data_IF_413544732622
#
_entry.id   IF_413544732622
#
_cell.length_a   1.000
_cell.length_b   1.000
_cell.length_c   1.000
_cell.angle_alpha   90.00
_cell.angle_beta   90.00
_cell.angle_gamma   90.00
#
_symmetry.space_group_name_H-M   'P 1'
#
loop_
_entity.id
_entity.type
_entity.pdbx_description
1 polymer ?
#
# COMPACT_ATOMS: atom_id res chain seq x y z
N UNK A 1 -18.45 16.34 -16.86
CA UNK A 1 -18.46 14.95 -17.93
C UNK A 1 -20.08 14.89 -17.73
N UNK A 2 -20.50 14.22 -19.30
CA UNK A 2 -21.97 13.61 -19.23
C UNK A 2 -21.34 12.17 -18.18
N UNK A 3 -22.48 11.96 -17.90
CA UNK A 3 -22.76 10.61 -17.12
C UNK A 3 -22.82 9.57 -18.34
N UNK A 4 -21.95 8.71 -17.94
CA UNK A 4 -21.90 6.91 -18.88
C UNK A 4 -22.84 6.38 -17.75
N UNK A 5 -23.60 5.23 -18.86
CA UNK A 5 -24.54 4.69 -17.95
C UNK A 5 -24.33 3.08 -18.01
N UNK A 6 -24.41 2.85 -16.86
CA UNK A 6 -24.06 1.29 -16.55
C UNK A 6 -25.64 0.78 -16.03
N UNK A 7 -25.42 -0.30 -16.83
CA UNK A 7 -27.17 -1.21 -16.55
C UNK A 7 -26.68 -2.44 -15.30
N UNK A 8 -27.55 -2.64 -14.32
CA UNK A 8 -27.64 -3.51 -13.61
C UNK A 8 -29.17 -4.28 -13.46
N UNK A 9 -29.21 -6.00 -13.64
CA UNK A 9 -29.85 -6.37 -13.38
C UNK A 9 -29.78 -7.16 -11.85
N UNK A 10 -30.95 -6.96 -11.48
CA UNK A 10 -30.92 -7.66 -9.63
C UNK A 10 -32.33 -8.56 -9.82
N UNK A 11 -31.32 -9.59 -9.14
CA UNK A 11 -32.93 -10.89 -8.53
C UNK A 11 -33.76 -10.43 -7.73
N UNK A 12 -33.91 -9.77 -6.66
CA UNK A 12 -34.46 -8.88 -6.12
C UNK A 12 -35.13 -7.43 -6.02
N UNK A 13 -34.91 -7.38 -7.58
CA UNK A 13 -35.02 -6.02 -7.86
C UNK A 13 -36.75 -5.22 -7.11
N UNK A 14 -37.60 -5.62 -6.52
CA UNK A 14 -38.63 -5.17 -5.99
C UNK A 14 -38.21 -4.66 -4.58
N UNK A 15 -37.64 -5.32 -3.78
CA UNK A 15 -36.80 -4.94 -2.77
C UNK A 15 -35.73 -4.25 -2.44
N UNK A 16 -34.91 -3.69 -3.39
CA UNK A 16 -33.90 -2.80 -3.99
C UNK A 16 -34.48 -1.76 -4.48
N UNK A 17 -35.66 -1.51 -5.21
CA UNK A 17 -36.23 -0.16 -5.58
C UNK A 17 -37.07 0.61 -4.36
N UNK A 18 -37.47 -0.60 -3.27
CA UNK A 18 -37.81 -0.20 -2.61
C UNK A 18 -36.95 0.68 -1.21
N UNK A 19 -36.28 -0.39 -0.95
CA UNK A 19 -35.01 0.23 -0.30
C UNK A 19 -34.23 1.38 -0.66
N UNK A 20 -34.05 1.64 -1.65
CA UNK A 20 -33.41 2.88 -2.72
C UNK A 20 -34.07 4.06 -2.65
N UNK A 21 -35.62 3.48 -3.00
CA UNK A 21 -36.38 5.09 -2.97
C UNK A 21 -36.88 5.45 -1.53
N UNK A 22 -37.12 4.41 -0.32
CA UNK A 22 -37.08 4.88 1.50
C UNK A 22 -35.81 6.08 1.65
N UNK A 23 -34.66 5.28 1.23
CA UNK A 23 -33.12 5.89 1.72
C UNK A 23 -33.11 7.30 0.50
N UNK A 24 -33.52 7.39 -0.23
CA UNK A 24 -33.58 8.84 -1.64
C UNK A 24 -34.30 9.94 -1.20
N UNK A 25 -35.80 9.40 -0.61
CA UNK A 25 -36.86 10.47 0.32
C UNK A 25 -35.61 10.86 1.80
N UNK A 26 -35.30 9.95 2.24
CA UNK A 26 -34.77 10.26 3.76
C UNK A 26 -33.45 11.23 3.76
N UNK A 27 -32.55 10.60 2.47
CA UNK A 27 -31.77 11.75 2.12
C UNK A 27 -31.87 12.70 1.15
N UNK A 28 -33.32 13.34 0.88
CA UNK A 28 -33.56 14.23 -0.45
C UNK A 28 -32.69 14.00 -1.28
N UNK A 29 -32.41 13.20 -2.24
CA UNK A 29 -31.84 12.51 -3.22
C UNK A 29 -32.45 12.06 -4.19
N UNK A 30 -32.48 11.51 -5.66
CA UNK A 30 -32.71 10.70 -6.16
C UNK A 30 -31.91 9.16 -6.08
N UNK A 31 -33.05 8.13 -6.40
CA UNK A 31 -32.58 6.80 -6.21
C UNK A 31 -30.77 6.13 -7.19
N UNK A 32 -30.47 6.96 -7.94
CA UNK A 32 -29.79 6.86 -8.41
C UNK A 32 -27.78 7.36 -7.81
N UNK A 33 -28.19 8.40 -7.50
CA UNK A 33 -27.41 8.83 -6.22
C UNK A 33 -27.19 8.16 -4.92
N UNK A 34 -28.38 7.35 -4.61
CA UNK A 34 -28.08 6.91 -3.54
C UNK A 34 -27.42 5.47 -3.93
N UNK A 35 -27.63 4.73 -4.66
CA UNK A 35 -27.33 3.43 -5.43
C UNK A 35 -25.38 3.63 -5.64
N UNK A 36 -25.47 4.32 -5.90
CA UNK A 36 -23.84 5.12 -6.27
C UNK A 36 -23.09 5.41 -5.02
N UNK A 37 -23.47 6.13 -4.10
CA UNK A 37 -22.97 6.25 -2.57
C UNK A 37 -22.80 4.77 -2.14
N UNK A 38 -23.85 3.87 -2.13
CA UNK A 38 -23.81 2.52 -1.76
C UNK A 38 -23.09 1.45 -2.27
N UNK A 39 -22.82 1.82 -3.33
CA UNK A 39 -21.72 0.90 -4.19
C UNK A 39 -20.33 1.42 -3.98
N UNK A 40 -20.63 2.87 -4.04
CA UNK A 40 -18.61 3.34 -4.30
C UNK A 40 -18.13 3.12 -2.49
N UNK A 41 -19.25 3.56 -1.40
CA UNK A 41 -19.16 2.67 -0.04
C UNK A 41 -18.94 1.37 0.67
N UNK A 42 -19.16 0.19 -0.38
CA UNK A 42 -19.19 -0.66 -0.26
C UNK A 42 -17.58 -1.20 -0.94
N UNK A 43 -17.19 -0.46 -1.79
CA UNK A 43 -15.69 -0.62 -2.27
C UNK A 43 -14.67 0.25 -1.32
N UNK A 44 -14.74 1.44 -1.34
CA UNK A 44 -13.88 2.53 -1.51
C UNK A 44 -13.53 3.01 0.29
N UNK A 45 -12.52 3.34 0.69
CA UNK A 45 -11.98 3.51 1.75
C UNK A 45 -12.75 4.66 2.82
N UNK A 46 -13.07 4.81 3.78
CA UNK A 46 -13.90 5.72 4.55
C UNK A 46 -13.20 7.44 4.18
N UNK A 47 -12.03 7.21 4.90
CA UNK A 47 -10.76 7.90 4.82
C UNK A 47 -10.80 9.22 3.36
N UNK A 48 -11.00 10.32 3.77
CA UNK A 48 -11.19 10.79 1.97
C UNK A 48 -9.70 10.67 1.31
N UNK A 49 -8.87 11.35 2.03
CA UNK A 49 -7.57 11.34 1.39
C UNK A 49 -7.14 10.02 0.36
N UNK A 50 -7.76 8.64 0.82
CA UNK A 50 -7.18 7.34 1.06
C UNK A 50 -8.00 6.82 -0.23
N UNK A 51 -9.42 7.48 -0.12
CA UNK A 51 -10.81 7.32 -0.90
C UNK A 51 -10.48 8.00 -2.30
N UNK A 52 -9.78 9.33 -2.39
CA UNK A 52 -9.59 10.68 -3.06
C UNK A 52 -8.09 9.61 -4.36
N UNK A 53 -6.91 8.76 -3.33
CA UNK A 53 -5.79 8.58 -4.51
C UNK A 53 -6.92 7.09 -4.99
N UNK A 54 -7.53 6.32 -4.36
CA UNK A 54 -8.03 5.14 -5.01
C UNK A 54 -8.95 5.28 -6.27
N UNK A 55 -10.47 6.44 -6.32
CA UNK A 55 -10.91 6.89 -7.33
C UNK A 55 -10.21 7.21 -8.17
N UNK A 56 -8.90 7.81 -8.24
CA UNK A 56 -8.35 8.46 -8.84
C UNK A 56 -7.47 7.60 -9.70
N UNK A 57 -6.99 6.39 -9.26
CA UNK A 57 -6.33 5.10 -9.76
C UNK A 57 -6.96 4.60 -10.56
N UNK A 58 -8.21 4.45 -9.93
CA UNK A 58 -8.86 3.31 -10.51
C UNK A 58 -9.85 4.17 -11.92
N UNK A 59 -9.79 5.38 -11.87
CA UNK A 59 -10.72 6.16 -13.11
C UNK A 59 -9.84 5.77 -14.08
N UNK A 60 -8.32 5.89 -14.00
CA UNK A 60 -7.45 5.78 -14.70
C UNK A 60 -6.82 4.62 -15.41
N UNK A 61 -6.92 3.30 -14.77
CA UNK A 61 -6.59 1.71 -15.02
C UNK A 61 -5.31 1.78 -14.34
N UNK A 62 -4.53 2.48 -13.28
CA UNK A 62 -3.34 2.70 -13.12
C UNK A 62 -3.20 0.97 -12.84
N UNK A 63 -1.93 0.90 -13.12
CA UNK A 63 -1.21 -0.31 -12.51
C UNK A 63 -1.03 -0.05 -11.27
N UNK A 64 -0.47 -1.30 -10.14
CA UNK A 64 -0.89 -2.13 -9.34
C UNK A 64 0.65 -0.80 -8.26
N UNK A 65 1.25 -0.95 -8.81
CA UNK A 65 2.47 -0.43 -8.65
C UNK A 65 2.16 1.64 -8.00
N UNK A 66 1.40 1.78 -8.83
CA UNK A 66 1.11 3.36 -9.02
C UNK A 66 0.00 3.36 -7.90
N UNK A 67 -0.41 2.45 -7.10
CA UNK A 67 -1.60 2.57 -6.48
C UNK A 67 -0.58 2.35 -5.22
N UNK A 68 0.07 1.46 -5.21
CA UNK A 68 1.03 1.29 -3.57
C UNK A 68 1.94 2.14 -3.48
N UNK A 69 2.66 3.20 -4.37
CA UNK A 69 3.27 4.39 -4.20
C UNK A 69 2.76 5.28 -4.19
N UNK A 70 1.51 5.61 -4.33
CA UNK A 70 0.73 6.88 -3.93
C UNK A 70 0.24 6.59 -2.67
N UNK A 71 -0.37 5.17 -2.11
CA UNK A 71 -0.85 5.35 -0.88
C UNK A 71 0.53 5.52 0.46
N UNK A 72 1.90 4.81 0.26
CA UNK A 72 2.77 4.91 0.30
C UNK A 72 3.10 6.64 1.01
N UNK A 73 3.73 6.91 -0.24
CA UNK A 73 3.66 8.47 -0.05
C UNK A 73 2.48 9.64 0.67
N UNK A 74 1.59 9.42 0.63
CA UNK A 74 0.55 10.07 1.12
C UNK A 74 0.49 9.67 2.52
N UNK A 75 1.06 8.17 3.22
CA UNK A 75 1.42 7.79 4.64
C UNK A 75 2.70 8.84 4.78
N UNK A 76 3.40 9.24 4.19
CA UNK A 76 4.66 9.86 4.76
C UNK A 76 4.23 11.17 4.78
N UNK A 77 3.09 11.57 4.09
CA UNK A 77 2.64 13.59 4.57
C UNK A 77 1.45 13.73 5.42
N UNK A 78 0.96 12.98 5.42
CA UNK A 78 -0.28 12.66 6.64
C UNK A 78 -0.26 11.91 7.68
N UNK A 79 0.07 13.04 8.63
CA UNK A 79 0.18 11.78 10.52
C UNK A 79 0.38 10.25 9.87
N UNK A 80 2.24 10.34 10.36
CA UNK A 80 2.51 8.79 10.00
C UNK A 80 2.34 7.71 11.40
N UNK A 81 0.89 8.24 12.32
CA UNK A 81 0.65 7.52 13.59
C UNK A 81 -0.89 6.42 13.43
N UNK A 82 -1.05 6.41 12.72
CA UNK A 82 -2.51 6.09 12.28
C UNK A 82 -2.83 4.90 10.73
N UNK A 83 -1.88 4.76 10.39
CA UNK A 83 -1.69 3.79 9.58
C UNK A 83 -0.93 1.90 9.34
N UNK A 84 -1.33 0.98 10.15
CA UNK A 84 -0.94 0.17 10.24
C UNK A 84 -0.51 -0.41 8.85
N UNK A 85 0.82 0.17 8.11
CA UNK A 85 0.96 -0.33 6.69
C UNK A 85 1.62 -1.89 6.39
N UNK A 86 2.10 -2.92 7.74
CA UNK A 86 2.30 -4.02 7.97
C UNK A 86 1.24 -5.22 6.76
N UNK A 87 -0.38 -4.76 6.72
CA UNK A 87 -0.87 -5.75 6.19
C UNK A 87 -0.57 -5.29 4.44
N UNK A 88 -0.05 -4.00 4.08
CA UNK A 88 -0.11 -3.79 2.70
C UNK A 88 1.57 -3.75 2.14
N UNK A 89 2.56 -3.68 3.15
CA UNK A 89 4.04 -4.59 2.91
C UNK A 89 3.59 -6.09 2.68
N UNK A 90 3.10 -6.59 3.06
CA UNK A 90 3.10 -7.97 3.80
C UNK A 90 2.21 -8.72 2.00
N UNK A 91 1.23 -8.02 1.75
CA UNK A 91 0.50 -7.76 0.42
C UNK A 91 1.45 -7.31 -0.66
N UNK A 92 2.65 -6.79 -0.74
CA UNK A 92 3.40 -6.60 -1.27
C UNK A 92 4.95 -7.68 -1.52
N UNK A 93 4.81 -8.19 -0.42
CA UNK A 93 6.01 -9.35 -0.83
C UNK A 93 5.17 -10.67 -1.26
N UNK A 94 3.48 -10.71 -1.02
CA UNK A 94 2.62 -11.60 -1.76
C UNK A 94 2.71 -11.63 -2.74
N UNK A 95 2.90 -10.72 -3.79
CA UNK A 95 2.73 -10.10 -5.04
C UNK A 95 4.30 -10.91 -5.89
N UNK A 96 5.39 -10.28 -5.00
CA UNK A 96 6.92 -10.35 -5.79
C UNK A 96 6.93 -11.83 -5.53
N UNK A 97 6.99 -12.53 -4.94
CA UNK A 97 6.61 -14.01 -4.14
C UNK A 97 5.93 -14.90 -5.32
N UNK A 98 5.05 -14.23 -6.05
CA UNK A 98 3.97 -15.21 -7.08
C UNK A 98 4.60 -14.43 -8.12
N UNK A 99 5.29 -13.72 -8.67
CA UNK A 99 5.49 -13.14 -9.80
C UNK A 99 7.05 -13.02 -10.13
N UNK A 100 7.94 -13.20 -9.47
CA UNK A 100 9.26 -13.16 -9.33
C UNK A 100 10.31 -12.17 -8.37
N UNK A 101 10.47 -12.59 -6.98
CA UNK A 101 11.35 -11.87 -6.30
C UNK A 101 12.58 -11.34 -7.12
N UNK A 102 12.41 -9.99 -7.39
CA UNK A 102 14.31 -9.84 -7.73
C UNK A 102 13.54 -8.53 -8.01
N UNK A 103 15.25 -7.33 -8.15
CA UNK A 103 15.21 -6.46 -8.99
C UNK A 103 15.35 -6.13 -10.24
N UNK A 104 14.12 -6.19 -10.82
CA UNK A 104 14.01 -5.59 -12.80
C UNK A 104 14.24 -4.30 -13.19
N UNK A 105 14.18 -3.20 -12.31
CA UNK A 105 14.35 -2.16 -12.65
C UNK A 105 15.37 -1.30 -11.80
N UNK A 106 16.66 -1.13 -12.49
CA UNK A 106 17.47 -0.41 -12.06
C UNK A 106 17.35 1.73 -11.51
N UNK A 107 16.90 1.95 -12.00
CA UNK A 107 16.57 3.26 -12.09
C UNK A 107 16.64 4.13 -10.75
N UNK A 108 16.22 3.55 -9.24
CA UNK A 108 16.12 3.74 -8.25
C UNK A 108 16.92 2.93 -7.08
N UNK A 109 18.00 2.33 -7.92
CA UNK A 109 18.74 1.46 -7.10
C UNK A 109 19.50 2.51 -5.62
N UNK A 110 20.12 3.07 -6.49
CA UNK A 110 20.70 4.44 -5.91
C UNK A 110 20.29 4.68 -5.02
N UNK A 111 19.14 5.10 -5.32
CA UNK A 111 17.97 5.77 -3.88
C UNK A 111 17.76 5.20 -2.55
N UNK A 112 17.37 3.74 -3.10
CA UNK A 112 17.05 2.45 -2.32
C UNK A 112 18.15 2.15 -0.96
N UNK A 113 19.60 2.22 -1.97
CA UNK A 113 20.75 1.95 -1.49
C UNK A 113 21.10 3.21 -0.03
N UNK A 114 21.36 3.93 -0.56
CA UNK A 114 20.41 5.46 0.45
C UNK A 114 20.07 5.49 1.79
N UNK A 115 18.52 4.96 1.31
CA UNK A 115 17.73 5.24 2.14
C UNK A 115 17.86 3.88 3.40
N UNK A 116 17.74 2.74 2.84
CA UNK A 116 18.44 1.70 3.21
C UNK A 116 19.51 1.78 4.39
N UNK A 117 21.10 2.53 4.48
CA UNK A 117 21.47 3.36 4.91
C UNK A 117 20.90 3.92 6.94
N UNK A 118 20.49 4.64 6.01
CA UNK A 118 19.70 6.02 6.69
C UNK A 118 18.72 4.90 7.65
N UNK A 119 18.08 3.81 7.50
CA UNK A 119 17.18 3.38 8.18
C UNK A 119 17.97 2.43 9.40
N UNK A 120 19.10 1.73 8.39
CA UNK A 120 19.87 1.04 9.75
C UNK A 120 20.66 1.91 11.07
N UNK A 121 21.26 3.13 10.28
CA UNK A 121 21.50 4.31 11.38
C UNK A 121 20.25 4.59 12.23
N UNK A 122 19.40 5.02 11.77
CA UNK A 122 18.05 4.65 12.50
C UNK A 122 17.75 3.70 13.83
N UNK A 123 17.93 2.37 13.47
CA UNK A 123 17.67 1.52 13.90
C UNK A 123 18.92 1.23 14.88
N UNK A 124 20.15 1.86 14.47
CA UNK A 124 21.24 1.32 15.50
C UNK A 124 21.25 2.11 16.45
N UNK A 125 20.76 3.33 16.27
CA UNK A 125 20.88 4.49 17.49
C UNK A 125 20.12 3.88 18.43
N UNK A 126 18.66 3.93 18.31
CA UNK A 126 17.79 3.57 18.96
C UNK A 126 18.30 2.31 20.10
N UNK A 127 18.79 1.40 19.38
CA UNK A 127 19.24 0.37 19.85
C UNK A 127 20.51 0.35 20.98
N UNK A 128 21.54 1.72 21.21
CA UNK A 128 22.43 1.72 21.97
C UNK A 128 21.50 2.32 23.13
N UNK A 129 20.78 3.05 23.10
CA UNK A 129 19.74 3.12 24.14
C UNK A 129 19.06 2.29 24.71
N UNK A 130 19.04 0.78 24.57
CA UNK A 130 17.58 -0.33 24.85
C UNK A 130 18.70 -1.45 25.44
N UNK A 131 20.06 -1.74 25.06
CA UNK A 131 21.00 -2.59 24.99
C UNK A 131 20.33 -4.08 25.39
N UNK A 132 19.64 -4.19 23.81
CA UNK A 132 19.63 -6.21 23.47
C UNK A 132 20.39 -6.40 22.49
N UNK A 133 20.76 -7.47 23.14
CA UNK A 133 21.94 -8.55 22.26
C UNK A 133 21.51 -9.24 20.93
N UNK A 134 20.12 -9.85 20.58
CA UNK A 134 19.83 -10.47 19.66
C UNK A 134 19.54 -9.26 18.81
N UNK A 135 19.17 -7.99 18.81
CA UNK A 135 19.38 -7.37 17.72
C UNK A 135 20.15 -7.05 16.76
N UNK A 136 21.68 -7.07 18.12
CA UNK A 136 22.66 -6.64 17.01
C UNK A 136 23.23 -7.84 15.79
N UNK A 137 22.37 -9.22 15.97
CA UNK A 137 23.06 -10.28 15.07
C UNK A 137 22.10 -9.88 14.10
N UNK A 138 20.53 -9.25 14.10
CA UNK A 138 20.10 -8.87 13.18
C UNK A 138 20.28 -7.89 11.98
N UNK A 139 20.84 -6.76 12.80
CA UNK A 139 22.00 -5.46 12.37
C UNK A 139 22.72 -5.84 11.34
N UNK A 140 23.33 -6.99 12.00
CA UNK A 140 24.90 -7.60 11.14
C UNK A 140 24.54 -8.65 9.72
N UNK A 141 23.37 -9.37 9.77
CA UNK A 141 22.77 -9.16 8.49
C UNK A 141 22.01 -8.30 7.76
N UNK A 142 21.29 -7.14 8.10
CA UNK A 142 20.91 -6.22 7.15
C UNK A 142 21.92 -5.53 6.60
N UNK A 143 23.02 -5.22 7.72
CA UNK A 143 24.47 -4.24 6.99
C UNK A 143 25.24 -5.85 5.99
N UNK A 144 24.88 -6.39 6.19
CA UNK A 144 25.60 -8.07 4.91
C UNK A 144 24.44 -7.98 3.59
N UNK A 145 23.32 -7.84 4.40
CA UNK A 145 22.20 -7.61 2.84
C UNK A 145 22.44 -5.97 2.08
N UNK A 146 23.06 -4.74 2.14
CA UNK A 146 23.32 -3.65 2.04
C UNK A 146 24.59 -3.83 1.29
N UNK A 147 25.79 -5.00 1.71
CA UNK A 147 26.92 -4.63 1.35
C UNK A 147 26.41 -5.74 -0.15
N UNK A 148 25.51 -6.82 -0.09
CA UNK A 148 24.99 -7.44 -1.55
C UNK A 148 24.45 -6.60 -2.34
N UNK A 149 23.89 -5.39 -1.75
CA UNK A 149 22.84 -4.75 -2.80
C UNK A 149 23.64 -3.48 -3.52
N UNK A 150 24.89 -3.44 -2.84
CA UNK A 150 25.54 -2.15 -3.10
C UNK A 150 26.97 -3.14 -4.33
N UNK A 151 27.31 -4.55 -4.31
CA UNK A 151 28.31 -5.16 -4.68
C UNK A 151 27.32 -5.80 -6.16
N UNK A 152 25.86 -6.61 -6.13
CA UNK A 152 25.40 -7.07 -7.35
C UNK A 152 24.30 -6.73 -6.58
N UNK A 153 23.21 -5.89 -6.81
CA UNK A 153 21.82 -5.58 -6.49
C UNK A 153 21.03 -6.56 -6.98
N UNK A 154 21.52 -7.46 -8.53
CA UNK A 154 20.78 -8.47 -8.69
C UNK A 154 20.62 -10.04 -7.92
N UNK A 155 21.44 -10.22 -7.13
CA UNK A 155 21.36 -11.34 -5.98
C UNK A 155 20.30 -10.95 -4.79
N UNK A 156 19.69 -9.62 -4.66
CA UNK A 156 19.31 -9.89 -3.11
C UNK A 156 17.48 -9.27 -3.85
N UNK A 157 16.96 -10.14 -2.67
CA UNK A 157 15.58 -10.26 -3.04
C UNK A 157 14.76 -8.83 -2.14
N UNK A 158 14.11 -8.54 -3.32
CA UNK A 158 12.73 -7.28 -3.00
C UNK A 158 12.25 -7.87 -1.76
N UNK A 159 11.68 -9.22 -1.18
CA UNK A 159 11.35 -9.41 0.40
C UNK A 159 12.30 -9.28 1.01
N UNK A 160 13.15 -9.18 0.73
CA UNK A 160 14.26 -9.04 2.60
C UNK A 160 14.53 -7.69 2.50
N UNK A 161 14.37 -7.06 1.26
CA UNK A 161 14.74 -5.18 1.59
C UNK A 161 12.87 -4.97 2.22
N UNK A 162 11.93 -5.58 2.36
CA UNK A 162 10.39 -4.78 2.86
C UNK A 162 10.81 -5.99 4.58
N UNK A 163 11.43 -6.90 4.52
CA UNK A 163 11.80 -7.66 6.21
C UNK A 163 12.69 -6.43 7.04
N UNK A 164 13.79 -6.00 6.59
CA UNK A 164 14.01 -4.72 7.63
C UNK A 164 12.95 -4.26 8.17
N UNK A 165 11.73 -3.84 7.07
CA UNK A 165 10.91 -2.52 7.51
C UNK A 165 9.73 -3.79 9.25
N UNK A 166 9.10 -4.60 8.09
CA UNK A 166 8.47 -5.67 8.92
C UNK A 166 8.51 -5.61 10.18
N UNK A 167 10.15 -6.01 10.50
CA UNK A 167 10.51 -6.62 11.57
C UNK A 167 11.01 -5.42 12.90
N UNK A 168 11.30 -3.84 11.96
CA UNK A 168 11.53 -2.94 12.99
C UNK A 168 10.32 -1.99 12.85
N UNK A 169 8.96 -1.97 12.28
CA UNK A 169 8.07 -1.28 12.21
C UNK A 169 7.64 -0.40 13.41
N UNK A 170 7.58 -0.88 14.46
CA UNK A 170 8.06 -0.02 15.71
C UNK A 170 8.51 1.00 16.10
N UNK A 171 9.93 1.17 15.38
CA UNK A 171 10.94 2.12 15.42
C UNK A 171 10.67 2.69 14.41
N UNK A 172 10.02 1.99 13.09
CA UNK A 172 10.52 3.04 12.04
C UNK A 172 9.15 3.75 11.22
N UNK A 173 7.43 3.46 11.68
CA UNK A 173 6.71 3.56 11.62
C UNK A 173 6.72 5.09 11.75
N UNK A 174 7.45 6.18 12.32
CA UNK A 174 7.70 7.48 12.84
C UNK A 174 8.24 8.25 11.82
N UNK A 175 9.81 7.78 11.05
CA UNK A 175 10.13 8.29 10.25
C UNK A 175 9.92 8.11 8.59
N UNK A 176 10.05 9.69 8.16
CA UNK A 176 9.66 10.15 6.40
C UNK A 176 10.52 8.98 5.81
N UNK A 177 11.91 8.62 6.07
CA UNK A 177 12.44 7.87 5.50
C UNK A 177 12.10 6.36 5.47
N UNK A 178 11.20 5.84 6.19
CA UNK A 178 10.47 4.38 6.02
C UNK A 178 9.77 4.33 4.59
N UNK A 179 8.53 5.57 4.81
CA UNK A 179 7.62 5.56 3.64
C UNK A 179 8.28 5.61 2.18
N UNK A 180 9.67 6.56 2.23
CA UNK A 180 9.91 6.92 1.10
C UNK A 180 10.77 5.61 0.40
N UNK A 181 11.36 4.88 1.45
CA UNK A 181 12.01 3.44 1.05
C UNK A 181 11.28 2.10 0.62
N UNK A 182 10.15 2.51 1.72
CA UNK A 182 8.94 1.21 1.04
C UNK A 182 8.41 1.66 -0.36
N UNK A 183 8.63 3.04 -0.65
CA UNK A 183 7.37 3.59 -1.82
C UNK A 183 8.74 3.13 -2.99
N UNK A 184 10.05 3.28 -3.05
CA UNK A 184 11.22 3.24 -3.77
C UNK A 184 11.63 1.83 -3.91
N UNK A 185 11.53 0.69 -2.88
CA UNK A 185 11.32 -0.64 -3.20
C UNK A 185 10.37 -1.19 -4.35
N UNK A 186 9.33 -0.57 -4.37
CA UNK A 186 8.11 -0.67 -5.55
C UNK A 186 8.31 -1.05 -6.32
N UNK A 187 8.91 0.30 -6.92
CA UNK A 187 9.46 1.16 -8.60
C UNK A 187 10.86 0.21 -8.84
N UNK A 188 11.39 -0.72 -7.92
CA UNK A 188 12.56 -1.61 -8.43
C UNK A 188 12.00 -3.20 -8.94
N UNK A 189 10.68 -3.24 -9.07
CA UNK A 189 9.89 -4.82 -9.70
C UNK A 189 9.08 -4.28 -11.15
N UNK A 190 8.98 -5.10 -11.71
CA UNK A 190 8.01 -5.19 -12.79
C UNK A 190 6.49 -5.67 -12.55
N UNK A 191 5.48 -5.10 -12.09
CA UNK A 191 4.54 -5.55 -11.72
C UNK A 191 3.17 -5.98 -12.62
N UNK A 192 3.98 -5.77 -13.92
CA UNK A 192 2.99 -6.04 -15.02
C UNK A 192 1.95 -7.26 -14.63
N UNK A 193 2.67 -8.71 -14.35
CA UNK A 193 1.99 -9.68 -14.28
C UNK A 193 0.91 -9.73 -12.76
N UNK A 194 1.15 -8.49 -11.76
CA UNK A 194 0.56 -8.37 -10.52
C UNK A 194 -0.73 -7.97 -11.17
N UNK A 195 -0.83 -7.07 -12.34
CA UNK A 195 -1.88 -6.16 -12.46
C UNK A 195 -3.25 -7.46 -12.91
N UNK A 196 -3.83 -8.18 -12.11
CA UNK A 196 -5.16 -8.69 -11.75
C UNK A 196 -6.47 -8.45 -11.12
N UNK A 197 -7.20 -8.55 -11.36
CA UNK A 197 -8.18 -8.73 -10.84
C UNK A 197 -8.57 -8.74 -9.21
N UNK A 198 -7.96 -9.66 -9.07
CA UNK A 198 -7.94 -10.50 -7.95
C UNK A 198 -7.05 -9.23 -6.79
N UNK A 199 -5.57 -9.26 -7.05
CA UNK A 199 -5.18 -8.51 -6.68
C UNK A 199 -5.28 -6.99 -6.63
N UNK A 200 -6.42 -6.45 -7.49
CA UNK A 200 -6.54 -4.82 -6.97
C UNK A 200 -7.56 -5.38 -6.16
N UNK A 201 -8.58 -6.11 -6.26
CA UNK A 201 -9.74 -6.50 -5.07
C UNK A 201 -9.14 -6.44 -3.09
N UNK A 202 -8.00 -7.02 -3.65
CA UNK A 202 -7.45 -7.50 -2.36
C UNK A 202 -6.37 -6.54 -1.46
N UNK A 203 -6.11 -5.77 -2.69
CA UNK A 203 -5.54 -4.43 -1.92
C UNK A 203 -6.88 -3.19 -1.77
N UNK A 204 -7.86 -3.41 -2.24
CA UNK A 204 -8.67 -2.52 -1.52
C UNK A 204 -8.81 -2.94 -0.38
N UNK A 205 -9.27 -4.11 -0.14
CA UNK A 205 -9.74 -4.37 0.78
C UNK A 205 -8.47 -4.35 2.18
N UNK A 206 -7.32 -4.43 2.00
CA UNK A 206 -6.34 -3.86 2.79
C UNK A 206 -6.51 -2.23 3.09
N UNK A 207 -6.53 -1.61 1.77
CA UNK A 207 -6.51 -0.02 1.99
C UNK A 207 -7.63 0.24 2.73
N UNK A 208 -9.16 -0.37 2.70
CA UNK A 208 -10.11 0.15 3.05
C UNK A 208 -9.69 -0.04 4.96
N UNK A 209 -9.56 -1.30 5.13
CA UNK A 209 -9.17 -1.81 6.58
C UNK A 209 -7.87 -0.69 7.43
N UNK A 210 -7.09 -0.44 6.71
CA UNK A 210 -5.62 -0.01 7.44
C UNK A 210 -6.80 1.53 7.61
N UNK A 211 -7.33 2.19 6.59
CA UNK A 211 -7.96 3.48 6.25
C UNK A 211 -9.06 3.71 7.69
N UNK A 212 -9.16 2.69 8.48
CA UNK A 212 -10.29 2.96 9.61
C UNK A 212 -10.09 3.61 10.89
N UNK A 213 -8.74 4.28 10.76
CA UNK A 213 -8.63 5.21 11.98
C UNK A 213 -8.07 6.29 11.58
N UNK A 214 -9.16 6.56 11.23
CA UNK A 214 -8.34 8.39 10.61
C UNK A 214 -10.07 9.07 11.15
#
# INVERSE_FOLDING_TARGET
MPGTKVLFNFCESDLIDKLLRCQAEAERKNKSSVAEKIILDSFLPKNKSMRDIIKHCFIHDEPLEHILVAVFNHSNCHSPINHDLIPLIQFAIKCLLLDGDRIDIAENISKCISQYELLLESIETNYKERNEKWLLIQLDLDKHLLSDLKEDPSKVRLSELYQLILDNWQLLKGIPTTYEYISTIVTLHDWSNCNTCDNYIELLKIIRNISIEG
#
